data_IF_952032817855
#
_entry.id   IF_952032817855
#
_cell.length_a   1.000
_cell.length_b   1.000
_cell.length_c   1.000
_cell.angle_alpha   90.00
_cell.angle_beta   90.00
_cell.angle_gamma   90.00
#
_symmetry.space_group_name_H-M   'P 1'
#
loop_
_entity.id
_entity.type
_entity.pdbx_description
1 polymer ?
#
# COMPACT_ATOMS: atom_id res chain seq x y z
N UNK A 1 12.29 -14.26 17.45
CA UNK A 1 11.90 -13.55 16.80
C UNK A 1 11.04 -12.66 16.20
N UNK A 2 10.48 -12.55 17.48
CA UNK A 2 9.55 -11.86 17.16
C UNK A 2 9.35 -9.75 17.92
N UNK A 3 10.50 -9.36 18.80
CA UNK A 3 10.23 -7.91 18.74
C UNK A 3 11.29 -7.16 18.44
N UNK A 4 12.11 -7.23 17.71
CA UNK A 4 13.25 -6.59 16.96
C UNK A 4 12.57 -7.03 15.65
N UNK A 5 12.20 -7.28 14.93
CA UNK A 5 12.02 -7.45 13.78
C UNK A 5 10.40 -6.14 13.66
N UNK A 6 9.71 -6.33 14.53
CA UNK A 6 8.61 -5.46 13.96
C UNK A 6 8.95 -3.91 13.77
N UNK A 7 9.76 -3.16 14.56
CA UNK A 7 10.14 -1.65 13.98
C UNK A 7 10.69 -1.68 12.64
N UNK A 8 11.81 -2.91 12.40
CA UNK A 8 12.12 -3.41 10.55
C UNK A 8 10.97 -2.94 9.90
N UNK A 9 9.92 -4.00 10.22
CA UNK A 9 9.11 -3.93 8.82
C UNK A 9 7.83 -2.95 9.10
N UNK A 10 7.94 -1.90 10.13
CA UNK A 10 7.19 -0.61 10.40
C UNK A 10 7.42 0.57 9.54
N UNK A 11 9.43 0.48 9.50
CA UNK A 11 9.95 1.27 8.84
C UNK A 11 10.07 1.16 7.75
N UNK A 12 9.98 0.07 6.87
CA UNK A 12 10.06 -0.35 5.69
C UNK A 12 8.70 -0.17 5.20
N UNK A 13 7.04 -0.62 5.93
CA UNK A 13 5.95 -0.33 5.55
C UNK A 13 5.54 1.25 4.94
N UNK A 14 6.55 2.27 5.81
CA UNK A 14 6.31 3.74 5.80
C UNK A 14 6.97 4.00 4.67
N UNK A 15 8.05 3.63 4.61
CA UNK A 15 9.16 3.75 3.04
C UNK A 15 8.57 3.27 1.57
N UNK A 16 7.63 2.16 1.51
CA UNK A 16 6.76 1.81 0.46
C UNK A 16 5.42 2.27 0.37
N UNK A 17 4.58 3.14 1.70
CA UNK A 17 3.80 3.84 1.37
C UNK A 17 4.00 5.22 0.89
N UNK A 18 5.23 5.96 1.60
CA UNK A 18 5.87 7.35 0.40
C UNK A 18 6.09 6.63 -0.63
N UNK A 19 7.01 5.68 -1.19
CA UNK A 19 7.31 5.66 -2.29
C UNK A 19 5.82 5.76 -3.55
N UNK A 20 4.70 4.70 -2.57
CA UNK A 20 3.54 4.63 -3.58
C UNK A 20 2.73 6.20 -3.92
N UNK A 21 2.72 6.72 -2.69
CA UNK A 21 2.31 7.87 -3.06
C UNK A 21 2.97 9.08 -3.86
N UNK A 22 4.36 9.16 -3.77
CA UNK A 22 5.23 9.73 -4.73
C UNK A 22 4.90 9.82 -5.67
N UNK A 23 5.46 8.54 -5.94
CA UNK A 23 5.39 7.76 -7.39
C UNK A 23 4.64 7.57 -8.02
N UNK A 24 3.00 7.09 -7.73
CA UNK A 24 2.14 6.11 -8.49
C UNK A 24 0.67 7.08 -7.64
N UNK A 25 0.77 7.69 -6.90
CA UNK A 25 -0.80 8.61 -6.86
C UNK A 25 -1.31 9.36 -7.68
N UNK A 26 -2.00 9.69 -8.64
CA UNK A 26 -2.63 10.42 -8.71
C UNK A 26 -4.08 11.18 -8.82
N UNK A 27 -4.25 12.28 -8.25
CA UNK A 27 -5.72 12.40 -7.81
C UNK A 27 -6.56 11.28 -6.83
N UNK A 28 -6.07 11.14 -6.13
CA UNK A 28 -6.66 9.84 -5.09
C UNK A 28 -6.08 8.86 -6.34
N UNK A 29 -6.08 8.23 -6.83
CA UNK A 29 -6.05 7.09 -7.51
C UNK A 29 -4.18 6.39 -7.63
N UNK A 30 -4.40 5.43 -7.15
CA UNK A 30 -2.98 4.34 -7.50
C UNK A 30 -2.72 3.73 -8.58
N UNK A 31 -1.71 4.27 -9.39
CA UNK A 31 -1.79 4.09 -10.42
C UNK A 31 -0.55 3.07 -10.80
N UNK A 32 -0.11 2.85 -11.85
CA UNK A 32 0.48 1.10 -12.43
C UNK A 32 0.49 -0.30 -11.79
N UNK A 33 -0.90 -0.09 -11.63
CA UNK A 33 -0.90 -1.47 -10.91
C UNK A 33 -0.86 -2.36 -11.89
N UNK A 34 -1.39 -3.53 -11.64
CA UNK A 34 -1.61 -4.69 -12.75
C UNK A 34 -2.16 -5.98 -12.09
N UNK A 35 -3.45 -6.42 -13.20
CA UNK A 35 -3.75 -7.14 -12.23
C UNK A 35 -4.00 -8.73 -12.41
N UNK A 36 -3.45 -9.02 -14.20
CA UNK A 36 -3.15 -9.86 -14.72
C UNK A 36 -2.30 -10.11 -15.65
N UNK A 37 -0.82 -9.97 -15.96
CA UNK A 37 0.02 -9.99 -16.67
C UNK A 37 0.34 -10.82 -17.34
N UNK A 38 -0.32 -12.19 -17.61
CA UNK A 38 -0.34 -13.74 -17.70
C UNK A 38 -1.12 -13.55 -19.10
N UNK A 39 -2.01 -12.71 -18.76
CA UNK A 39 -3.53 -12.51 -20.36
C UNK A 39 -3.39 -10.92 -20.36
N UNK A 40 -2.23 -10.22 -20.57
CA UNK A 40 -2.14 -9.04 -20.75
C UNK A 40 -3.42 -8.00 -20.50
N UNK A 41 -3.81 -8.17 -18.74
CA UNK A 41 -5.29 -7.51 -19.21
C UNK A 41 -5.39 -6.22 -17.51
N UNK A 42 -5.53 -5.16 -18.05
CA UNK A 42 -5.20 -4.34 -17.07
C UNK A 42 -3.91 -3.95 -16.73
N UNK A 43 -2.60 -4.30 -16.91
CA UNK A 43 -1.33 -3.94 -17.12
C UNK A 43 -0.76 -2.45 -16.64
N UNK A 44 -0.56 -2.12 -15.54
CA UNK A 44 -0.08 -0.32 -15.66
C UNK A 44 -1.46 0.55 -15.41
N UNK A 45 -2.41 -0.01 -14.54
CA UNK A 45 -4.11 0.35 -14.46
C UNK A 45 -3.90 0.32 -13.34
N UNK A 46 -5.25 1.54 -12.74
CA UNK A 46 -5.69 1.15 -10.69
C UNK A 46 -6.20 0.50 -10.85
N UNK A 47 -6.23 0.16 -9.57
CA UNK A 47 -6.74 -1.47 -8.97
C UNK A 47 -7.38 -0.78 -7.67
N UNK A 48 -8.49 -1.25 -7.74
CA UNK A 48 -9.63 -0.74 -6.27
C UNK A 48 -9.21 -1.33 -5.29
N UNK A 49 -8.54 -2.47 -5.18
CA UNK A 49 -7.75 -3.10 -4.57
C UNK A 49 -6.49 -2.38 -3.77
N UNK A 50 -6.13 -1.71 -4.95
CA UNK A 50 -4.75 -0.91 -4.57
C UNK A 50 -4.92 0.15 -3.79
N UNK A 51 -5.76 0.97 -3.91
CA UNK A 51 -6.54 2.24 -3.94
C UNK A 51 -7.07 1.90 -2.31
N UNK A 52 -7.67 0.65 -1.81
CA UNK A 52 -8.12 0.31 -0.81
C UNK A 52 -7.06 0.11 0.33
N UNK A 53 -6.34 -0.62 0.04
CA UNK A 53 -4.97 -1.52 0.52
C UNK A 53 -3.54 -0.16 0.95
N UNK A 54 -3.57 1.12 -0.08
CA UNK A 54 -2.84 1.93 0.28
C UNK A 54 -3.59 3.56 1.02
N UNK A 55 -5.05 2.92 0.66
CA UNK A 55 -5.62 4.38 1.78
C UNK A 55 -5.47 3.76 3.59
N UNK A 56 -5.55 2.28 3.54
CA UNK A 56 -5.78 1.14 5.08
C UNK A 56 -4.41 1.49 5.55
N UNK A 57 -3.37 1.54 4.77
CA UNK A 57 -2.61 1.45 5.44
C UNK A 57 -1.72 3.10 5.52
N UNK A 58 -1.77 4.08 5.03
CA UNK A 58 -2.02 5.40 5.64
C UNK A 58 -2.60 5.58 6.76
N UNK A 59 -3.88 5.11 6.85
CA UNK A 59 -5.04 5.79 8.36
C UNK A 59 -3.98 4.59 9.10
N UNK A 60 -3.67 3.71 9.02
CA UNK A 60 -2.75 3.26 10.40
C UNK A 60 -1.38 3.95 10.47
N UNK A 61 -0.77 3.87 9.51
CA UNK A 61 0.42 4.84 9.60
C UNK A 61 0.11 6.45 10.65
N UNK A 62 -0.84 6.85 10.66
CA UNK A 62 -1.29 8.11 11.10
C UNK A 62 -2.16 7.59 12.01
N UNK A 63 -2.17 6.96 12.87
CA UNK A 63 -3.04 6.35 13.71
C UNK A 63 -4.45 6.47 13.94
N UNK A 64 -5.28 6.78 12.63
CA UNK A 64 -6.67 6.47 12.25
C UNK A 64 -7.34 5.66 12.16
N UNK A 65 -6.22 4.49 12.54
CA UNK A 65 -6.70 2.87 12.30
C UNK A 65 -6.29 1.98 13.29
N UNK A 66 -6.23 1.39 13.78
CA UNK A 66 -5.41 -0.07 14.34
C UNK A 66 -5.55 -0.73 13.31
N UNK A 67 -4.33 -1.43 12.36
CA UNK A 67 -4.17 -2.58 11.64
C UNK A 67 -3.56 -4.20 12.91
N UNK A 68 -4.69 -4.42 13.81
CA UNK A 68 -4.59 -5.50 14.61
C UNK A 68 -5.50 -6.10 15.56
N UNK A 69 -6.08 -7.17 15.83
CA UNK A 69 -6.74 -8.10 16.50
C UNK A 69 -7.89 -7.48 16.78
N UNK A 70 -9.29 -7.57 16.01
CA UNK A 70 -10.48 -7.36 16.67
C UNK A 70 -10.53 -8.52 18.05
#
# INVERSE_FOLDING_TARGET
>A
PGCRAAPRYAYRAAAILERLVDGHLTRGRLLDGCYDAGKDLAVRHELVWGDFFLALGLAALTGLTAIGDA
#
